data_IF_322925924815
#
_entry.id   IF_322925924815
#
_cell.length_a   1.000
_cell.length_b   1.000
_cell.length_c   1.000
_cell.angle_alpha   90.00
_cell.angle_beta   90.00
_cell.angle_gamma   90.00
#
_symmetry.space_group_name_H-M   'P 1'
#
loop_
_entity.id
_entity.type
_entity.pdbx_description
1 polymer ?
#
# COMPACT_ATOMS: atom_id res chain seq x y z
N UNK A 1 7.53 -6.08 11.06
CA UNK A 1 7.99 -5.98 10.22
C UNK A 1 6.85 -5.04 8.76
N UNK A 2 7.40 -3.75 8.23
CA UNK A 2 6.46 -3.73 6.90
C UNK A 2 7.76 -3.31 6.02
N UNK A 3 7.21 -4.35 4.82
CA UNK A 3 8.52 -4.34 3.62
C UNK A 3 7.80 -4.08 2.23
N UNK A 4 8.53 -3.18 1.95
CA UNK A 4 8.06 -2.33 0.35
C UNK A 4 9.49 -2.37 -0.49
N UNK A 5 9.20 -3.15 -1.50
CA UNK A 5 9.50 -3.56 -2.79
C UNK A 5 10.45 -2.13 -3.22
N UNK A 6 11.81 -2.36 -3.47
CA UNK A 6 12.88 -1.30 -3.31
C UNK A 6 13.15 -0.84 -4.63
N UNK A 7 12.24 -0.51 -5.74
CA UNK A 7 12.99 -0.43 -7.45
C UNK A 7 13.45 0.74 -7.58
N UNK A 8 13.72 1.69 -6.84
CA UNK A 8 14.72 2.77 -6.51
C UNK A 8 16.05 2.14 -7.07
N UNK A 9 16.53 1.12 -6.24
CA UNK A 9 17.68 0.58 -6.20
C UNK A 9 18.58 -0.04 -7.48
N UNK A 10 17.41 -0.38 -8.83
CA UNK A 10 17.95 -0.50 -9.90
C UNK A 10 17.92 0.59 -11.23
N UNK A 11 17.32 1.97 -10.12
CA UNK A 11 17.42 2.82 -10.57
C UNK A 11 18.74 4.60 -10.81
N UNK A 12 19.77 4.35 -11.31
CA UNK A 12 20.66 5.33 -11.33
C UNK A 12 20.05 7.00 -12.20
N UNK A 13 20.09 7.98 -11.36
CA UNK A 13 20.11 9.17 -12.25
C UNK A 13 20.76 8.96 -13.51
N UNK A 14 20.48 9.12 -14.58
CA UNK A 14 20.13 9.55 -15.75
C UNK A 14 20.45 8.22 -16.70
N UNK A 15 20.53 7.15 -16.27
CA UNK A 15 20.45 6.09 -16.88
C UNK A 15 19.60 5.69 -17.81
N UNK A 16 19.40 4.94 -18.63
CA UNK A 16 18.20 4.18 -19.58
C UNK A 16 16.92 3.80 -18.57
N UNK A 17 17.01 3.56 -18.08
CA UNK A 17 15.62 3.05 -17.22
C UNK A 17 15.35 4.35 -16.54
N UNK A 18 15.95 5.26 -16.01
CA UNK A 18 15.81 6.57 -15.17
C UNK A 18 15.16 7.81 -16.32
N UNK A 19 15.70 7.36 -17.46
CA UNK A 19 14.87 8.10 -18.85
C UNK A 19 14.00 7.42 -19.25
N UNK A 20 13.39 6.78 -19.18
CA UNK A 20 12.36 5.48 -19.13
C UNK A 20 11.42 5.86 -18.38
N UNK A 21 11.24 5.95 -17.52
CA UNK A 21 11.06 5.95 -16.07
C UNK A 21 9.96 7.46 -16.03
N UNK A 22 11.33 8.72 -16.71
CA UNK A 22 10.32 9.68 -16.49
C UNK A 22 9.64 10.34 -17.63
N UNK A 23 9.99 9.52 -18.55
CA UNK A 23 9.08 9.44 -19.75
C UNK A 23 7.69 8.86 -19.42
N UNK A 24 7.53 8.00 -19.00
CA UNK A 24 6.29 7.56 -18.61
C UNK A 24 5.49 7.52 -17.74
N UNK A 25 6.46 7.96 -16.69
CA UNK A 25 6.14 9.02 -15.30
C UNK A 25 5.05 8.02 -14.26
N UNK A 26 4.19 6.76 -14.90
CA UNK A 26 3.07 6.09 -14.22
C UNK A 26 3.15 4.80 -14.77
N UNK A 27 2.44 3.99 -14.15
CA UNK A 27 1.86 3.05 -14.69
C UNK A 27 0.62 3.13 -14.83
N UNK A 28 -0.11 2.29 -16.46
CA UNK A 28 -1.05 3.24 -16.66
C UNK A 28 -1.66 1.18 -16.53
N UNK A 29 -2.85 1.10 -16.10
CA UNK A 29 -3.55 -0.18 -15.86
C UNK A 29 -5.10 0.20 -17.24
N UNK A 30 -4.92 -1.07 -17.81
CA UNK A 30 -6.16 -1.40 -18.25
C UNK A 30 -6.61 -2.65 -18.24
N UNK A 31 -8.37 -2.71 -18.54
CA UNK A 31 -8.62 -3.99 -18.58
C UNK A 31 -7.32 -5.53 -19.20
N UNK A 32 -7.08 -6.36 -18.70
CA UNK A 32 -6.20 -6.78 -18.83
C UNK A 32 -5.48 -6.83 -19.66
N UNK A 33 -4.37 -5.98 -19.49
CA UNK A 33 -2.65 -5.05 -19.77
C UNK A 33 -2.70 -4.05 -19.02
N UNK A 34 -1.22 -3.80 -18.86
CA UNK A 34 -0.26 -2.72 -18.39
C UNK A 34 0.38 -2.05 -18.84
N UNK A 35 0.77 -1.19 -19.35
CA UNK A 35 1.70 -0.26 -19.33
C UNK A 35 2.73 0.22 -18.15
N UNK A 36 3.76 -0.31 -17.91
CA UNK A 36 4.61 -0.31 -16.71
C UNK A 36 5.54 0.95 -16.50
N UNK A 37 5.75 1.83 -15.92
CA UNK A 37 6.34 3.14 -15.72
C UNK A 37 8.03 2.71 -16.07
N UNK A 38 8.67 1.30 -15.65
CA UNK A 38 9.67 0.90 -15.34
C UNK A 38 9.57 -0.76 -16.44
N UNK A 39 11.15 -1.10 -16.24
CA UNK A 39 11.23 -2.03 -17.78
C UNK A 39 10.79 -3.38 -17.14
N UNK A 40 10.03 -4.22 -17.69
CA UNK A 40 9.76 -5.71 -17.14
C UNK A 40 11.07 -6.15 -15.98
N UNK A 41 12.17 -6.27 -16.48
CA UNK A 41 12.86 -7.27 -16.02
C UNK A 41 13.36 -6.09 -14.67
N UNK A 42 12.76 -4.81 -14.69
CA UNK A 42 12.75 -4.67 -12.88
C UNK A 42 11.69 -4.41 -12.19
N UNK A 43 10.80 -5.05 -12.87
CA UNK A 43 9.48 -4.94 -12.34
C UNK A 43 9.18 -6.32 -11.60
N UNK A 44 10.12 -7.45 -12.50
CA UNK A 44 9.77 -8.84 -11.99
C UNK A 44 10.84 -9.06 -10.97
N UNK A 45 12.34 -8.28 -11.13
CA UNK A 45 12.78 -8.55 -9.67
C UNK A 45 12.29 -7.70 -8.13
N UNK A 46 11.80 -6.59 -8.95
CA UNK A 46 11.05 -6.03 -7.28
C UNK A 46 9.52 -6.41 -7.33
N UNK A 47 9.31 -7.20 -7.81
CA UNK A 47 7.63 -8.10 -7.39
C UNK A 47 7.45 -8.99 -5.85
N UNK A 48 6.73 -8.49 -5.09
CA UNK A 48 6.60 -9.56 -3.99
C UNK A 48 5.92 -10.81 -4.53
N UNK A 49 6.81 -11.52 -5.31
CA UNK A 49 6.31 -13.14 -5.51
C UNK A 49 6.42 -13.37 -4.77
N UNK A 50 5.32 -14.78 -4.39
CA UNK A 50 5.83 -16.07 -3.32
C UNK A 50 6.60 -16.85 -3.75
N UNK A 51 7.46 -17.36 -2.81
CA UNK A 51 8.97 -18.58 -3.15
C UNK A 51 10.33 -17.73 -3.67
N UNK A 52 10.09 -16.31 -4.01
CA UNK A 52 11.12 -15.37 -3.88
C UNK A 52 11.44 -14.34 -3.21
N UNK A 53 12.80 -14.00 -3.35
CA UNK A 53 13.30 -12.52 -2.44
C UNK A 53 13.33 -11.92 -3.11
N UNK A 54 12.35 -10.85 -2.21
CA UNK A 54 12.98 -9.17 -2.82
C UNK A 54 13.56 -8.43 -2.19
N UNK A 55 14.00 -7.28 -2.83
CA UNK A 55 15.19 -6.59 -2.61
C UNK A 55 13.60 -5.43 -1.81
N UNK A 56 14.13 -4.54 -0.48
CA UNK A 56 13.41 -3.93 0.11
C UNK A 56 13.37 -3.29 1.48
N UNK A 57 12.93 -1.76 1.16
CA UNK A 57 13.26 -1.37 2.54
C UNK A 57 12.15 -1.90 3.17
N UNK A 58 12.43 -1.93 4.35
CA UNK A 58 11.74 -2.75 5.73
C UNK A 58 12.16 -1.59 6.83
N UNK A 59 10.59 -1.74 7.28
CA UNK A 59 10.58 -0.75 8.76
C UNK A 59 9.82 -1.72 9.98
N UNK A 60 10.99 -1.82 11.06
CA UNK A 60 10.64 -2.63 12.05
C UNK A 60 9.77 -2.04 12.83
N UNK A 61 9.09 -2.02 13.67
CA UNK A 61 8.50 -1.46 14.50
C UNK A 61 8.36 -2.21 16.19
N UNK A 62 8.40 -1.90 16.78
CA UNK A 62 8.58 -2.78 18.39
C UNK A 62 7.45 -2.18 18.91
N UNK A 63 6.67 -2.95 19.14
CA UNK A 63 5.26 -2.72 19.78
C UNK A 63 4.72 -3.11 21.14
N UNK A 64 4.75 -2.58 21.91
CA UNK A 64 3.79 -3.18 23.36
C UNK A 64 2.71 -3.96 22.96
N UNK A 65 2.52 -5.12 23.39
CA UNK A 65 1.46 -6.09 22.77
C UNK A 65 0.32 -5.93 23.51
N UNK A 66 0.42 -5.33 24.45
CA UNK A 66 -0.96 -5.39 25.43
C UNK A 66 -1.61 -3.53 25.16
N UNK A 67 -0.64 -2.89 24.74
CA UNK A 67 -1.30 -1.04 24.49
C UNK A 67 -1.01 -0.97 23.06
N UNK A 68 -0.57 -1.39 22.38
CA UNK A 68 0.10 -1.37 20.85
C UNK A 68 0.58 -0.25 20.96
N UNK A 69 1.21 0.54 22.03
CA UNK A 69 2.26 1.47 21.87
C UNK A 69 3.20 0.98 20.94
N UNK A 70 4.19 2.21 19.99
CA UNK A 70 5.18 2.09 19.64
C UNK A 70 6.23 2.61 20.14
N UNK A 71 7.18 1.61 20.77
CA UNK A 71 8.15 2.02 21.63
C UNK A 71 9.99 2.08 20.78
N UNK A 72 10.07 1.59 19.39
CA UNK A 72 10.96 2.04 18.66
C UNK A 72 10.76 1.75 17.61
N UNK A 73 11.32 2.13 16.17
CA UNK A 73 11.63 1.60 15.37
C UNK A 73 12.65 1.74 14.54
N UNK A 74 13.56 0.62 13.22
CA UNK A 74 14.32 0.33 12.68
C UNK A 74 13.85 0.33 11.60
N UNK A 75 14.67 0.93 10.53
CA UNK A 75 14.81 0.82 8.63
C UNK A 75 16.19 0.44 8.66
N UNK A 76 15.79 -1.20 7.71
CA UNK A 76 16.15 -1.77 6.96
C UNK A 76 16.94 -2.05 5.38
N UNK A 77 17.88 -1.91 4.48
CA UNK A 77 17.70 -2.48 3.55
C UNK A 77 17.66 -3.79 3.27
N UNK A 78 17.04 -4.96 3.23
CA UNK A 78 17.20 -6.00 3.16
C UNK A 78 16.88 -7.18 1.72
N UNK A 79 16.86 -8.33 1.38
CA UNK A 79 16.01 -9.30 1.03
C UNK A 79 15.04 -10.02 1.50
N UNK A 80 13.96 -9.68 1.32
CA UNK A 80 13.04 -10.31 2.02
C UNK A 80 12.46 -11.58 1.49
N UNK A 81 12.54 -12.76 2.22
CA UNK A 81 12.02 -13.81 1.37
C UNK A 81 10.24 -13.87 1.59
N UNK A 82 9.37 -13.89 0.38
CA UNK A 82 8.56 -13.60 0.02
C UNK A 82 7.38 -15.42 0.68
N UNK A 83 6.85 -15.11 1.50
CA UNK A 83 6.32 -16.66 2.17
C UNK A 83 5.32 -16.97 1.43
N UNK A 84 4.39 -15.90 1.35
CA UNK A 84 2.76 -15.83 1.10
C UNK A 84 2.40 -14.56 0.45
N UNK A 85 1.86 -15.04 -0.64
CA UNK A 85 0.98 -13.67 -1.32
C UNK A 85 -0.45 -13.67 -1.62
N UNK A 86 -0.80 -12.58 0.08
CA UNK A 86 -2.21 -12.97 0.37
C UNK A 86 -3.10 -11.78 -0.73
N UNK A 87 -3.89 -12.43 -1.59
CA UNK A 87 -4.55 -11.52 -2.92
C UNK A 87 -5.78 -11.59 -2.22
N UNK A 88 -6.58 -9.85 -1.94
CA UNK A 88 -7.93 -9.51 -1.30
C UNK A 88 -8.82 -10.03 -2.03
N UNK A 89 -8.88 -10.48 -3.67
CA UNK A 89 -9.72 -11.32 -4.31
C UNK A 89 -9.91 -12.59 -4.53
N UNK A 90 -9.46 -13.11 -3.61
CA UNK A 90 -9.38 -14.55 -3.16
C UNK A 90 -9.55 -14.87 -1.55
N UNK A 91 -9.23 -13.60 -0.82
CA UNK A 91 -9.17 -14.03 0.57
C UNK A 91 -10.54 -13.15 1.26
N UNK A 92 -11.16 -11.93 0.66
CA UNK A 92 -12.02 -11.51 1.26
C UNK A 92 -13.14 -11.85 1.50
N UNK A 93 -13.43 -13.20 1.18
CA UNK A 93 -14.93 -13.71 1.84
C UNK A 93 -14.22 -14.82 2.66
N UNK A 94 -12.99 -14.91 2.99
CA UNK A 94 -12.82 -15.90 4.02
C UNK A 94 -12.06 -15.08 5.28
N UNK A 95 -11.34 -13.77 4.88
CA UNK A 95 -10.96 -12.73 6.09
C UNK A 95 -11.72 -11.95 5.92
N UNK A 96 -12.93 -12.48 7.28
CA UNK A 96 -13.53 -11.42 7.65
C UNK A 96 -13.38 -10.68 8.62
N UNK A 97 -14.10 -9.44 9.42
CA UNK A 97 -14.13 -9.35 10.92
C UNK A 97 -14.64 -10.40 12.31
N UNK A 98 -15.14 -10.63 11.80
CA UNK A 98 -15.78 -12.13 12.58
C UNK A 98 -14.96 -13.43 12.34
N UNK A 99 -14.08 -13.48 11.06
CA UNK A 99 -13.42 -14.51 11.35
C UNK A 99 -11.91 -14.28 11.96
N UNK A 100 -11.65 -13.05 12.12
CA UNK A 100 -10.39 -11.95 12.94
C UNK A 100 -10.78 -12.05 14.29
N UNK A 101 -11.72 -11.49 14.80
CA UNK A 101 -12.14 -11.66 16.21
C UNK A 101 -12.60 -13.00 17.17
N UNK A 102 -13.70 -13.91 16.45
CA UNK A 102 -14.31 -14.90 17.03
C UNK A 102 -13.52 -15.93 16.86
N UNK A 103 -12.65 -16.52 18.19
CA UNK A 103 -12.11 -17.85 17.85
C UNK A 103 -12.52 -19.20 17.69
N UNK A 104 -13.93 -18.86 18.12
CA UNK A 104 -15.14 -19.85 17.89
C UNK A 104 -15.02 -20.28 16.54
N UNK A 105 -15.13 -18.78 15.66
CA UNK A 105 -15.32 -18.95 14.12
C UNK A 105 -15.02 -19.57 13.48
N UNK A 106 -15.39 -20.84 12.76
CA UNK A 106 -14.92 -21.72 11.64
C UNK A 106 -15.60 -21.70 10.53
N UNK A 107 -14.83 -21.00 9.18
CA UNK A 107 -15.41 -20.85 8.08
C UNK A 107 -15.30 -22.31 7.63
N UNK A 108 -16.45 -22.82 6.85
CA UNK A 108 -16.13 -24.03 6.13
C UNK A 108 -15.51 -24.44 4.66
N UNK A 109 -15.11 -23.21 3.93
CA UNK A 109 -13.72 -22.96 3.11
C UNK A 109 -12.76 -22.05 3.53
N UNK A 110 -12.12 -22.98 4.78
CA UNK A 110 -10.62 -22.04 4.79
C UNK A 110 -9.55 -22.16 4.13
N UNK A 111 -9.00 -21.44 3.67
CA UNK A 111 -7.72 -21.43 2.57
C UNK A 111 -6.77 -21.66 3.90
N UNK A 112 -5.78 -22.76 3.52
CA UNK A 112 -4.65 -22.91 4.17
C UNK A 112 -3.96 -22.22 4.69
N UNK A 113 -3.30 -21.38 3.58
CA UNK A 113 -2.49 -20.24 3.79
C UNK A 113 -3.32 -19.48 5.39
N UNK A 114 -4.24 -18.93 4.99
CA UNK A 114 -5.14 -17.58 5.76
C UNK A 114 -5.34 -18.35 6.95
N UNK A 115 -5.78 -19.46 7.50
CA UNK A 115 -5.91 -20.37 8.28
C UNK A 115 -4.39 -20.35 9.61
N UNK A 116 -3.40 -20.58 8.57
CA UNK A 116 -2.16 -20.35 9.14
C UNK A 116 -1.29 -19.36 10.04
N UNK A 117 -2.11 -18.20 9.08
CA UNK A 117 -1.75 -16.78 9.37
C UNK A 117 -2.63 -15.89 10.18
N UNK A 118 -3.92 -16.74 10.74
CA UNK A 118 -4.95 -16.32 11.55
C UNK A 118 -4.54 -15.61 12.43
N UNK A 119 -3.73 -16.06 13.45
CA UNK A 119 -3.29 -15.43 14.64
C UNK A 119 -2.66 -14.03 14.29
N UNK A 120 -1.88 -14.28 13.27
CA UNK A 120 -0.93 -13.18 12.70
C UNK A 120 -1.59 -11.69 12.39
N UNK A 121 -3.14 -12.25 11.19
CA UNK A 121 -3.46 -11.50 10.69
C UNK A 121 -4.31 -10.75 11.82
N UNK A 122 -5.38 -11.27 13.07
CA UNK A 122 -5.99 -10.99 13.75
C UNK A 122 -4.94 -9.84 14.72
N UNK A 123 -3.71 -9.87 15.09
CA UNK A 123 -2.86 -9.19 15.70
C UNK A 123 -2.86 -7.86 15.27
N UNK A 124 -2.39 -7.95 13.28
CA UNK A 124 -2.50 -6.89 12.03
C UNK A 124 -3.76 -6.21 12.49
N UNK A 125 -4.84 -6.90 12.06
CA UNK A 125 -6.64 -6.08 12.27
C UNK A 125 -6.53 -5.26 13.65
N UNK A 126 -6.15 -6.20 14.46
CA UNK A 126 -6.56 -5.37 15.92
C UNK A 126 -4.95 -3.63 16.00
N UNK A 127 -4.02 -3.94 15.50
CA UNK A 127 -3.17 -3.30 15.74
C UNK A 127 -3.66 -1.85 14.62
N UNK A 128 -4.10 -2.14 12.94
CA UNK A 128 -4.89 -1.37 11.80
C UNK A 128 -6.25 -0.44 12.99
N UNK A 129 -6.63 -1.35 13.74
CA UNK A 129 -7.83 -0.66 14.38
C UNK A 129 -7.82 0.48 15.41
N UNK A 130 -6.45 0.25 15.78
CA UNK A 130 -6.34 1.35 17.05
C UNK A 130 -5.25 2.31 16.53
N UNK A 131 -4.75 2.19 15.24
CA UNK A 131 -3.95 2.87 14.74
C UNK A 131 -5.08 4.01 14.03
N UNK A 132 -6.20 3.62 12.88
CA UNK A 132 -6.78 4.02 12.91
C UNK A 132 -8.02 5.08 13.47
N UNK A 133 -8.14 4.44 14.58
CA UNK A 133 -9.07 5.30 15.94
C UNK A 133 -7.97 6.51 16.35
N UNK A 134 -7.01 5.98 16.53
CA UNK A 134 -5.85 7.51 16.84
C UNK A 134 -5.93 8.49 15.89
N UNK A 135 -5.69 7.74 14.59
CA UNK A 135 -5.95 8.94 13.60
C UNK A 135 -7.38 10.04 13.29
N UNK A 136 -8.19 9.18 13.55
CA UNK A 136 -9.44 9.44 13.24
C UNK A 136 -9.98 10.77 14.38
N UNK A 137 -9.05 10.78 15.74
CA UNK A 137 -9.34 11.34 16.85
C UNK A 137 -8.61 12.55 16.22
N UNK A 138 -7.30 12.33 16.24
CA UNK A 138 -6.38 13.74 15.71
C UNK A 138 -6.92 14.49 14.17
N UNK A 139 -8.02 13.60 13.67
CA UNK A 139 -8.31 14.24 12.39
C UNK A 139 -9.52 15.18 12.56
N UNK A 140 -10.03 14.96 13.95
CA UNK A 140 -11.53 15.14 14.28
C UNK A 140 -12.96 14.47 14.06
N UNK A 141 -12.65 13.96 13.16
CA UNK A 141 -13.82 13.28 12.30
C UNK A 141 -13.46 11.41 11.48
N UNK A 142 -14.28 10.89 11.88
CA UNK A 142 -14.17 9.32 10.84
C UNK A 142 -13.81 9.43 9.53
N UNK A 143 -13.15 8.18 9.29
CA UNK A 143 -12.64 7.71 7.58
C UNK A 143 -13.79 7.43 7.19
N UNK A 144 -14.71 7.58 6.18
CA UNK A 144 -15.75 7.16 5.22
C UNK A 144 -14.99 6.57 4.13
N UNK A 145 -15.08 4.95 3.76
CA UNK A 145 -14.83 4.80 2.16
C UNK A 145 -16.07 4.53 1.95
N UNK A 146 -16.66 5.59 1.60
CA UNK A 146 -17.86 5.83 0.42
C UNK A 146 -17.86 5.52 -1.28
N UNK A 147 -16.70 5.15 -1.36
CA UNK A 147 -16.77 5.10 -3.13
C UNK A 147 -16.34 3.96 -3.31
N UNK A 148 -17.28 3.05 -4.39
CA UNK A 148 -17.06 2.04 -4.72
C UNK A 148 -15.55 1.96 -5.96
N UNK A 149 -15.01 0.71 -5.67
CA UNK A 149 -13.69 0.42 -6.69
C UNK A 149 -14.39 -0.61 -7.84
N UNK A 150 -13.97 -0.05 -8.63
CA UNK A 150 -14.54 -0.48 -9.76
C UNK A 150 -13.24 -1.96 -10.49
N UNK A 151 -13.63 -3.27 -10.79
CA UNK A 151 -12.84 -4.05 -11.22
C UNK A 151 -12.90 -4.24 -12.73
N UNK A 152 -12.10 -3.94 -13.36
CA UNK A 152 -12.48 -4.90 -15.30
C UNK A 152 -11.54 -6.15 -15.03
N UNK A 153 -12.43 -7.08 -15.54
CA UNK A 153 -11.74 -8.03 -15.87
C UNK A 153 -11.97 -8.49 -17.49
N UNK A 154 -11.16 -8.77 -18.81
CA UNK A 154 -11.30 -9.62 -19.74
C UNK A 154 -12.05 -10.40 -19.45
N UNK A 155 -13.50 -11.27 -20.32
CA UNK A 155 -13.84 -11.80 -20.52
C UNK A 155 -13.31 -12.90 -21.95
N UNK A 156 -12.03 -14.00 -21.83
CA UNK A 156 -11.90 -14.26 -23.10
C UNK A 156 -12.42 -15.94 -23.50
N UNK A 157 -13.11 -15.97 -24.76
CA UNK A 157 -13.51 -17.35 -25.00
C UNK A 157 -12.25 -18.49 -24.94
N UNK A 158 -12.97 -19.78 -25.08
CA UNK A 158 -12.36 -20.56 -23.95
C UNK A 158 -11.14 -20.84 -25.30
N UNK A 159 -10.13 -21.44 -25.24
CA UNK A 159 -9.02 -21.72 -26.26
C UNK A 159 -8.59 -20.34 -26.82
N UNK A 160 -8.78 -19.27 -26.50
CA UNK A 160 -8.00 -17.95 -26.79
C UNK A 160 -6.61 -17.86 -26.28
N UNK A 161 -5.42 -17.63 -27.32
CA UNK A 161 -4.24 -18.14 -27.17
C UNK A 161 -3.56 -16.55 -26.63
N UNK A 162 -2.19 -16.23 -25.81
CA UNK A 162 -2.00 -14.91 -25.43
C UNK A 162 -2.14 -14.33 -24.22
N UNK A 163 -1.33 -13.53 -24.18
CA UNK A 163 -1.48 -12.19 -22.33
C UNK A 163 -1.93 -11.22 -23.21
N UNK A 164 -2.04 -10.28 -24.44
CA UNK A 164 -2.28 -9.30 -24.60
C UNK A 164 -3.83 -9.42 -25.26
N UNK A 165 -4.54 -8.28 -24.82
CA UNK A 165 -5.96 -8.40 -25.65
C UNK A 165 -5.90 -8.20 -27.18
N UNK A 166 -6.82 -8.96 -27.45
CA UNK A 166 -7.12 -8.80 -29.29
C UNK A 166 -8.03 -7.74 -29.64
N UNK A 167 -8.84 -7.30 -28.69
CA UNK A 167 -9.73 -6.17 -28.65
C UNK A 167 -11.09 -6.85 -29.32
N UNK A 168 -11.28 -8.10 -28.77
CA UNK A 168 -12.93 -8.98 -29.31
C UNK A 168 -13.10 -9.48 -27.44
N UNK A 169 -12.35 -9.64 -26.86
CA UNK A 169 -13.17 -9.85 -25.61
C UNK A 169 -14.07 -8.86 -24.77
N UNK A 170 -15.14 -9.41 -24.05
CA UNK A 170 -16.07 -8.97 -23.49
C UNK A 170 -15.46 -8.18 -21.94
N UNK A 171 -15.39 -6.99 -21.68
CA UNK A 171 -15.47 -6.50 -20.62
C UNK A 171 -16.64 -6.43 -19.63
N UNK A 172 -15.95 -7.26 -18.92
CA UNK A 172 -16.83 -7.34 -17.42
C UNK A 172 -16.27 -6.42 -16.42
N UNK A 173 -17.36 -5.89 -15.49
CA UNK A 173 -17.46 -4.78 -14.57
C UNK A 173 -18.31 -5.14 -13.41
N UNK A 174 -17.11 -5.24 -12.16
CA UNK A 174 -17.65 -5.90 -10.95
C UNK A 174 -17.14 -4.50 -9.91
N UNK A 175 -18.31 -4.55 -8.97
CA UNK A 175 -18.03 -3.12 -8.20
C UNK A 175 -17.29 -4.64 -7.03
N UNK A 176 -16.17 -3.74 -5.93
CA UNK A 176 -15.59 -3.99 -4.98
C UNK A 176 -16.21 -2.94 -4.16
N UNK A 177 -16.46 -3.23 -2.87
CA UNK A 177 -16.96 -2.73 -1.75
C UNK A 177 -15.49 -2.30 -0.92
N UNK A 178 -14.86 -1.67 -0.77
CA UNK A 178 -13.35 -1.05 0.32
C UNK A 178 -14.00 -1.16 1.62
N UNK A 179 -12.99 -1.60 2.71
CA UNK A 179 -13.67 -1.90 3.83
C UNK A 179 -13.50 -3.06 3.84
N UNK A 180 -12.84 -3.99 3.44
CA UNK A 180 -12.19 -5.30 4.15
C UNK A 180 -10.69 -4.90 4.93
N UNK A 181 -11.17 -6.72 6.29
CA UNK A 181 -9.97 -6.35 7.19
C UNK A 181 -8.56 -5.72 6.61
N UNK A 182 -8.72 -6.78 5.57
CA UNK A 182 -7.31 -6.72 4.97
C UNK A 182 -6.56 -5.68 4.18
N UNK A 183 -7.92 -4.87 3.73
CA UNK A 183 -7.83 -3.29 3.20
C UNK A 183 -7.53 -2.13 4.31
N UNK A 184 -7.90 -2.96 5.81
CA UNK A 184 -7.41 -1.90 6.57
C UNK A 184 -5.77 -1.92 7.00
N UNK A 185 -5.39 -3.26 7.34
CA UNK A 185 -4.21 -3.95 7.51
C UNK A 185 -3.37 -3.03 6.68
N UNK A 186 -3.21 -3.04 5.49
CA UNK A 186 -2.24 -3.08 4.54
C UNK A 186 -2.84 -0.97 4.41
N UNK A 187 -3.58 -0.57 4.42
CA UNK A 187 -4.15 0.99 4.61
C UNK A 187 -3.15 1.81 5.77
N UNK A 188 -3.15 1.07 6.77
CA UNK A 188 -2.58 1.58 7.82
C UNK A 188 -1.09 1.21 8.33
N UNK A 189 -0.79 -0.17 7.89
CA UNK A 189 0.63 -0.10 7.38
C UNK A 189 1.54 0.80 6.63
N UNK A 190 1.12 1.37 5.37
CA UNK A 190 1.06 2.03 4.69
C UNK A 190 1.73 3.02 5.33
N UNK A 191 0.35 3.89 5.45
CA UNK A 191 0.05 4.64 6.82
C UNK A 191 1.54 5.32 7.40
N UNK A 192 1.48 4.27 8.44
CA UNK A 192 2.95 4.14 9.43
C UNK A 192 4.08 4.48 9.03
N UNK A 193 4.46 3.23 7.90
CA UNK A 193 5.33 3.47 6.71
C UNK A 193 6.16 5.00 6.66
N UNK A 194 4.91 5.27 5.88
CA UNK A 194 4.72 6.64 5.50
C UNK A 194 5.24 7.82 6.30
N UNK A 195 4.27 8.17 7.69
CA UNK A 195 4.52 8.75 8.51
C UNK A 195 6.07 8.97 9.00
N UNK A 196 6.22 7.40 9.89
CA UNK A 196 7.15 7.05 10.41
C UNK A 196 8.66 7.64 9.37
N UNK A 197 9.13 7.39 7.72
CA UNK A 197 10.17 7.91 7.29
C UNK A 197 9.94 9.16 6.84
N UNK A 198 8.90 9.78 7.05
CA UNK A 198 8.12 11.38 6.44
C UNK A 198 8.94 12.21 7.42
N UNK A 199 8.58 11.62 8.78
CA UNK A 199 9.11 12.37 10.07
C UNK A 199 10.56 12.60 10.68
N UNK A 200 11.12 11.27 10.07
CA UNK A 200 12.58 10.93 9.92
C UNK A 200 13.11 11.38 8.83
N UNK A 201 12.97 11.65 7.57
CA UNK A 201 13.87 12.44 6.37
C UNK A 201 13.54 13.82 6.99
N UNK A 202 12.64 14.48 7.54
CA UNK A 202 12.30 15.61 7.89
C UNK A 202 13.17 15.82 9.10
N UNK A 203 13.66 15.17 10.06
CA UNK A 203 14.41 15.14 11.04
C UNK A 203 16.02 15.58 10.41
N UNK A 204 16.18 14.69 9.85
CA UNK A 204 17.80 14.61 9.20
C UNK A 204 17.81 15.38 7.91
N UNK A 205 16.63 16.43 7.83
CA UNK A 205 17.01 17.22 6.79
C UNK A 205 17.07 16.73 5.91
N UNK A 206 16.96 15.41 5.14
CA UNK A 206 16.67 15.15 3.78
C UNK A 206 15.64 15.24 2.54
N UNK A 207 16.04 15.72 1.46
CA UNK A 207 14.86 16.24 0.77
C UNK A 207 14.19 14.69 0.30
N UNK A 208 12.73 15.23 0.61
CA UNK A 208 11.48 14.26 0.22
C UNK A 208 10.49 14.82 -0.38
N UNK A 209 9.57 14.11 -0.88
CA UNK A 209 8.28 14.52 -1.77
C UNK A 209 7.06 14.15 -0.69
N UNK A 210 6.90 15.43 0.07
CA UNK A 210 5.62 14.88 0.70
C UNK A 210 4.17 15.53 0.06
N UNK A 211 2.87 14.56 0.19
CA UNK A 211 1.41 15.31 -0.34
C UNK A 211 1.38 15.64 0.96
N UNK A 212 0.29 17.21 0.89
CA UNK A 212 -0.31 17.78 1.59
C UNK A 212 -1.56 17.95 1.16
N UNK A 213 -2.72 17.81 2.13
CA UNK A 213 -4.22 18.12 1.53
C UNK A 213 -4.85 19.03 2.90
N UNK A 214 -4.92 20.22 2.48
CA UNK A 214 -5.45 21.12 3.29
C UNK A 214 -7.03 20.96 3.87
N UNK A 215 -7.65 20.62 2.84
CA UNK A 215 -9.20 20.25 3.16
C UNK A 215 -9.97 18.93 2.61
N UNK A 216 -11.14 18.36 3.04
CA UNK A 216 -11.65 17.26 2.35
C UNK A 216 -13.05 17.57 2.15
N UNK A 217 -13.03 19.17 2.37
CA UNK A 217 -14.80 19.19 2.13
C UNK A 217 -15.11 19.16 0.43
N UNK A 218 -16.25 18.55 0.50
CA UNK A 218 -17.04 18.52 -0.70
C UNK A 218 -16.85 20.07 -1.55
N UNK A 219 -16.96 20.09 -2.62
CA UNK A 219 -16.45 21.46 -3.74
C UNK A 219 -15.09 21.90 -3.56
N UNK A 220 -14.67 21.80 -2.26
CA UNK A 220 -13.49 22.68 -2.00
C UNK A 220 -12.40 22.51 -3.06
N UNK A 221 -11.60 23.16 -3.78
CA UNK A 221 -10.84 22.71 -4.99
C UNK A 221 -9.66 23.01 -3.55
N UNK A 222 -8.91 21.16 -3.69
CA UNK A 222 -7.55 21.25 -3.22
C UNK A 222 -6.44 21.81 -4.48
N UNK A 223 -6.07 23.13 -3.49
CA UNK A 223 -4.48 23.50 -4.16
C UNK A 223 -4.01 22.98 -3.23
N UNK A 224 -2.70 22.07 -4.22
CA UNK A 224 -1.50 21.26 -3.76
C UNK A 224 -0.61 22.19 -3.63
N UNK A 225 -0.27 22.79 -2.33
CA UNK A 225 0.56 23.62 -2.16
C UNK A 225 2.20 22.86 -1.72
N UNK A 226 2.89 23.55 -2.75
CA UNK A 226 4.13 23.30 -2.68
C UNK A 226 4.95 23.85 -1.51
N UNK A 227 4.87 23.68 -0.19
CA UNK A 227 5.93 24.21 1.12
C UNK A 227 7.59 23.35 0.63
N UNK A 228 8.35 24.05 0.15
CA UNK A 228 9.53 24.01 0.63
C UNK A 228 9.81 23.64 1.75
N UNK A 229 10.78 22.81 2.37
CA UNK A 229 11.61 22.61 3.81
C UNK A 229 12.34 23.41 3.73
N UNK A 230 12.77 24.47 4.55
CA UNK A 230 13.51 25.62 4.52
C UNK A 230 14.86 25.22 4.53
N UNK A 231 15.59 23.81 4.42
CA UNK A 231 16.78 23.85 3.94
C UNK A 231 16.86 22.85 2.62
N UNK A 232 15.79 23.05 1.57
CA UNK A 232 15.91 21.70 0.66
C UNK A 232 16.13 22.35 -0.70
N UNK A 233 15.93 24.03 -0.90
CA UNK A 233 14.92 24.08 -2.11
C UNK A 233 14.44 23.60 -3.05
N UNK A 234 13.82 22.61 -2.84
CA UNK A 234 12.68 21.77 -3.67
C UNK A 234 11.29 21.47 -3.04
N UNK A 235 10.02 22.01 -4.12
CA UNK A 235 8.78 22.04 -3.54
C UNK A 235 8.85 20.67 -3.09
N UNK A 236 7.93 20.53 -1.48
CA UNK A 236 7.30 19.20 -1.36
C UNK A 236 5.88 18.82 -1.42
N UNK A 237 5.90 17.41 -1.92
CA UNK A 237 4.81 17.38 -2.04
C UNK A 237 4.29 15.79 -0.77
N UNK A 238 3.73 15.75 0.51
CA UNK A 238 3.17 14.48 0.72
C UNK A 238 2.25 13.86 0.63
N UNK A 239 2.21 12.73 0.34
CA UNK A 239 1.41 11.58 0.84
C UNK A 239 1.43 11.20 2.26
N UNK A 240 2.40 11.79 3.36
CA UNK A 240 1.72 11.79 4.70
C UNK A 240 0.35 11.97 5.18
N UNK A 241 -0.56 11.13 5.32
CA UNK A 241 -2.04 11.23 6.89
C UNK A 241 -0.43 11.45 7.98
N UNK A 242 -0.03 12.65 7.89
CA UNK A 242 0.86 12.16 9.13
C UNK A 242 0.34 13.19 10.22
N UNK A 243 0.16 11.82 11.12
CA UNK A 243 -0.67 12.22 12.89
C UNK A 243 0.34 13.33 13.46
N UNK A 244 1.44 13.66 12.96
CA UNK A 244 2.04 14.81 13.20
C UNK A 244 1.54 16.35 12.56
N UNK A 245 0.98 17.27 13.28
CA UNK A 245 1.06 18.92 12.68
C UNK A 245 2.27 18.80 12.08
N UNK A 246 2.82 19.10 10.98
CA UNK A 246 3.84 20.15 10.26
C UNK A 246 3.48 21.33 10.65
N UNK A 247 4.38 21.34 11.81
CA UNK A 247 4.06 22.98 12.35
C UNK A 247 4.11 24.28 10.98
N UNK A 248 3.34 24.85 11.31
CA UNK A 248 3.39 25.78 9.77
C UNK A 248 4.69 26.69 9.92
#
# INVERSE_FOLDING_TARGET
GIHIAAPGLAVQPGSPVDGLGRARLSTVYMPGYKVTMLPDDVVQTYTLQEGRDCPSVSLYVMLDEATLEIKSSETRLERVPIAHNLRHDQLDAVVTEQWLTDTAFEHQNDSQPASALREQLSFLYRLAKDLKAKREVVRGKPETFNRPDYNFRLVREAGAQGTEPQGQEEVQISIRQRGAPLDLIVAEAMILANSTWGSWMAELGVPGIYRSQASLAPGVKVRMGTKALPHAGIGVKSYAWSTSPLRR
#
